data_IF_573961431192
#
_entry.id   IF_573961431192
#
_cell.length_a   1.000
_cell.length_b   1.000
_cell.length_c   1.000
_cell.angle_alpha   90.00
_cell.angle_beta   90.00
_cell.angle_gamma   90.00
#
_symmetry.space_group_name_H-M   'P 1'
#
loop_
_entity.id
_entity.type
_entity.pdbx_description
1 polymer ?
#
# COMPACT_ATOMS: atom_id res chain seq x y z
N UNK A 1 59.62 -31.28 -57.71
CA UNK A 1 58.55 -32.26 -57.78
C UNK A 1 58.00 -31.76 -56.25
N UNK A 2 56.89 -31.20 -56.24
CA UNK A 2 55.56 -31.04 -56.61
C UNK A 2 55.22 -31.20 -55.11
N UNK A 3 54.21 -30.66 -54.45
CA UNK A 3 52.73 -30.88 -53.49
C UNK A 3 53.08 -30.57 -52.26
N UNK A 4 52.61 -29.15 -51.76
CA UNK A 4 51.52 -28.56 -51.32
C UNK A 4 50.76 -29.53 -50.10
N UNK A 5 51.18 -28.25 -48.89
CA UNK A 5 50.21 -28.38 -48.15
C UNK A 5 49.51 -27.18 -47.80
N UNK A 6 47.71 -27.84 -47.91
CA UNK A 6 46.75 -27.55 -48.02
C UNK A 6 47.08 -26.44 -46.22
N UNK A 7 46.61 -25.25 -46.31
CA UNK A 7 45.97 -24.40 -45.17
C UNK A 7 44.95 -24.50 -44.89
N UNK A 8 44.47 -25.30 -43.90
CA UNK A 8 42.82 -25.53 -43.30
C UNK A 8 42.22 -23.73 -42.74
N UNK A 9 42.04 -22.90 -43.91
CA UNK A 9 40.97 -21.59 -43.38
C UNK A 9 39.75 -22.37 -42.51
N UNK A 10 39.56 -21.76 -41.75
CA UNK A 10 39.46 -22.27 -40.41
C UNK A 10 37.75 -20.79 -40.93
N UNK A 11 37.12 -20.94 -41.65
CA UNK A 11 35.93 -19.59 -41.36
C UNK A 11 35.14 -19.77 -40.44
N UNK A 12 35.68 -18.95 -39.55
CA UNK A 12 34.62 -19.02 -38.13
C UNK A 12 33.31 -18.03 -38.55
N UNK A 13 32.57 -18.63 -38.61
CA UNK A 13 31.43 -17.69 -39.11
C UNK A 13 30.98 -17.10 -38.20
N UNK A 14 31.08 -16.01 -37.19
CA UNK A 14 31.05 -15.29 -36.39
C UNK A 14 29.17 -14.95 -36.93
N UNK A 15 27.99 -15.75 -36.52
CA UNK A 15 26.72 -15.41 -36.36
C UNK A 15 26.61 -14.36 -35.58
N UNK A 16 26.49 -13.23 -35.95
CA UNK A 16 26.05 -11.80 -35.05
C UNK A 16 24.60 -12.12 -34.64
N UNK A 17 24.51 -12.56 -33.25
CA UNK A 17 23.28 -13.08 -32.67
C UNK A 17 22.46 -11.38 -32.51
N UNK A 18 21.87 -11.26 -33.99
CA UNK A 18 20.90 -9.76 -33.90
C UNK A 18 19.54 -10.77 -32.50
N UNK A 19 20.00 -10.03 -31.21
CA UNK A 19 19.05 -9.99 -30.13
C UNK A 19 18.43 -8.32 -31.17
N UNK A 20 16.79 -8.94 -31.56
CA UNK A 20 16.02 -8.28 -31.99
C UNK A 20 15.62 -7.72 -30.69
N UNK A 21 15.72 -6.67 -29.86
CA UNK A 21 15.31 -5.54 -28.87
C UNK A 21 14.33 -5.41 -29.60
N UNK A 22 13.07 -6.28 -29.14
CA UNK A 22 11.85 -5.99 -28.73
C UNK A 22 11.45 -4.51 -28.38
N UNK A 23 11.07 -3.43 -29.43
CA UNK A 23 10.46 -2.22 -28.23
C UNK A 23 9.89 -2.35 -27.63
N UNK A 24 10.12 -3.19 -26.50
CA UNK A 24 9.24 -3.45 -25.56
C UNK A 24 8.92 -2.18 -23.66
N UNK A 25 8.14 -2.10 -23.20
CA UNK A 25 7.81 -1.45 -22.36
C UNK A 25 8.78 -2.55 -21.27
N UNK A 26 9.47 -1.25 -20.08
CA UNK A 26 10.78 -2.54 -19.07
C UNK A 26 9.11 -2.65 -18.30
N UNK A 27 9.05 -3.78 -17.35
CA UNK A 27 8.12 -3.59 -16.63
C UNK A 27 9.21 -4.69 -15.41
N UNK A 28 8.77 -3.48 -14.18
CA UNK A 28 9.51 -4.52 -13.00
C UNK A 28 8.44 -4.54 -11.80
N UNK A 29 8.50 -5.23 -11.30
CA UNK A 29 7.37 -5.98 -9.98
C UNK A 29 8.76 -6.14 -8.70
N UNK A 30 8.46 -5.35 -7.52
CA UNK A 30 9.10 -5.86 -6.71
C UNK A 30 8.08 -6.59 -5.37
N UNK A 31 8.42 -7.76 -4.95
CA UNK A 31 7.95 -8.32 -4.25
C UNK A 31 7.32 -7.96 -3.01
N UNK A 32 8.34 -6.87 -2.28
CA UNK A 32 7.76 -5.79 -1.25
C UNK A 32 6.18 -4.88 -1.85
N UNK A 33 6.48 -4.66 -2.78
CA UNK A 33 5.20 -4.11 -4.00
C UNK A 33 3.67 -4.77 -3.79
N UNK A 34 4.22 -5.88 -2.95
CA UNK A 34 2.50 -6.83 -3.29
C UNK A 34 2.33 -6.70 -1.91
N UNK A 35 1.26 -6.58 -1.99
CA UNK A 35 -0.10 -6.70 -0.67
C UNK A 35 0.80 -4.84 0.03
N UNK A 36 0.76 -5.24 1.29
CA UNK A 36 0.92 -4.31 1.99
C UNK A 36 2.26 -4.71 2.90
N UNK A 37 3.12 -3.96 2.16
CA UNK A 37 4.61 -4.28 3.28
C UNK A 37 5.04 -5.95 2.68
N UNK A 38 4.88 -6.37 1.58
CA UNK A 38 5.16 -7.60 0.89
C UNK A 38 4.38 -9.10 1.69
N UNK A 39 3.21 -8.08 2.11
CA UNK A 39 2.37 -9.29 2.80
C UNK A 39 0.88 -9.47 1.76
N UNK A 40 0.48 -10.50 1.85
CA UNK A 40 -0.95 -10.96 1.26
C UNK A 40 -1.60 -11.35 1.77
N UNK A 41 -3.22 -11.38 2.12
CA UNK A 41 -4.31 -12.49 2.99
C UNK A 41 -5.34 -12.81 1.47
N UNK A 42 -5.29 -14.11 1.78
CA UNK A 42 -5.95 -14.80 0.97
C UNK A 42 -7.74 -14.28 0.53
N UNK A 43 -8.71 -14.37 0.20
CA UNK A 43 -9.96 -14.11 0.20
C UNK A 43 -9.86 -12.63 0.10
N UNK A 44 -8.69 -11.54 0.40
CA UNK A 44 -8.80 -10.14 0.46
C UNK A 44 -8.32 -9.38 -0.74
N UNK A 45 -8.89 -8.23 -1.28
CA UNK A 45 -8.01 -7.63 -2.37
C UNK A 45 -6.26 -7.51 -2.23
N UNK A 46 -5.50 -7.29 -3.16
CA UNK A 46 -4.36 -7.37 -2.87
C UNK A 46 -3.74 -7.09 -4.11
N UNK A 47 -3.13 -5.72 -3.95
CA UNK A 47 -2.23 -4.43 -4.40
C UNK A 47 -1.28 -4.96 -4.89
N UNK A 48 -0.68 -4.41 -6.43
CA UNK A 48 0.49 -4.54 -6.87
C UNK A 48 1.04 -3.46 -7.23
N UNK A 49 2.35 -3.16 -6.91
CA UNK A 49 2.98 -1.80 -7.50
C UNK A 49 3.73 -2.48 -8.30
N UNK A 50 3.38 -1.75 -10.15
CA UNK A 50 3.89 -1.99 -11.24
C UNK A 50 5.31 -1.25 -11.34
N UNK A 51 6.25 -1.32 -12.07
CA UNK A 51 7.10 -0.46 -12.32
C UNK A 51 7.56 -0.18 -13.59
N UNK A 52 7.14 0.67 -14.72
CA UNK A 52 6.87 0.47 -15.75
C UNK A 52 8.05 1.93 -16.50
N UNK A 53 8.34 1.57 -17.49
CA UNK A 53 9.22 2.46 -18.42
C UNK A 53 8.90 2.42 -19.66
N UNK A 54 8.62 3.53 -20.62
CA UNK A 54 8.55 3.47 -21.96
C UNK A 54 9.78 3.87 -22.25
N UNK A 55 10.63 3.35 -23.44
CA UNK A 55 11.90 3.66 -24.17
C UNK A 55 11.73 4.14 -25.02
N UNK A 56 10.49 4.00 -25.95
CA UNK A 56 9.77 4.79 -27.18
C UNK A 56 9.99 6.63 -26.72
N UNK A 57 10.45 7.08 -27.95
CA UNK A 57 10.26 8.58 -27.74
C UNK A 57 8.97 8.93 -27.87
N UNK A 58 7.55 8.02 -28.33
CA UNK A 58 6.19 8.65 -28.41
C UNK A 58 5.54 8.17 -27.34
N UNK A 59 4.61 8.59 -26.18
CA UNK A 59 3.90 8.36 -25.06
C UNK A 59 3.06 7.04 -25.46
N UNK A 60 2.58 6.38 -25.20
CA UNK A 60 2.15 4.74 -25.45
C UNK A 60 1.12 4.46 -24.47
N UNK A 61 0.10 4.19 -24.86
CA UNK A 61 -1.19 3.89 -23.86
C UNK A 61 -0.73 2.34 -23.68
N UNK A 62 -1.08 1.72 -22.77
CA UNK A 62 -0.78 0.39 -22.36
C UNK A 62 -2.10 -0.05 -21.24
N UNK A 63 -1.96 -1.86 -21.30
CA UNK A 63 -3.16 -2.48 -20.48
C UNK A 63 -2.07 -3.29 -19.52
N UNK A 64 -2.10 -3.20 -18.39
CA UNK A 64 -1.61 -4.29 -17.24
C UNK A 64 -2.83 -4.83 -16.81
N UNK A 65 -2.17 -6.14 -17.15
CA UNK A 65 -3.23 -7.11 -16.54
C UNK A 65 -2.14 -8.41 -15.66
N UNK A 66 -3.44 -8.35 -14.42
CA UNK A 66 -2.72 -9.85 -13.72
C UNK A 66 -3.81 -10.99 -13.88
N UNK A 67 -3.26 -12.37 -14.30
CA UNK A 67 -4.38 -13.48 -14.26
C UNK A 67 -3.95 -13.73 -12.89
N UNK A 68 -5.27 -14.19 -12.45
CA UNK A 68 -5.36 -14.72 -10.74
C UNK A 68 -6.23 -15.97 -11.34
N UNK A 69 -5.88 -17.22 -10.65
CA UNK A 69 -6.77 -18.59 -10.93
C UNK A 69 -8.11 -18.39 -10.00
N UNK A 70 -9.22 -18.51 -10.45
CA UNK A 70 -10.60 -18.75 -9.83
C UNK A 70 -10.57 -19.91 -8.82
N UNK A 71 -11.25 -19.87 -8.11
CA UNK A 71 -11.61 -21.51 -7.13
C UNK A 71 -12.06 -22.69 -8.11
N UNK A 72 -12.58 -22.11 -9.41
CA UNK A 72 -13.72 -22.88 -10.42
C UNK A 72 -12.24 -23.86 -11.16
N UNK A 73 -10.70 -23.14 -11.06
CA UNK A 73 -10.04 -23.31 -12.15
C UNK A 73 -9.84 -22.77 -13.39
N UNK A 74 -10.82 -21.73 -13.85
CA UNK A 74 -10.86 -20.58 -14.37
C UNK A 74 -9.09 -19.44 -14.02
N UNK A 75 -9.70 -18.78 -15.14
CA UNK A 75 -8.25 -17.25 -15.03
C UNK A 75 -9.04 -16.12 -14.86
N UNK A 76 -9.06 -15.47 -13.79
CA UNK A 76 -9.54 -13.89 -13.53
C UNK A 76 -8.66 -13.01 -13.78
N UNK A 77 -8.88 -11.79 -15.31
CA UNK A 77 -7.79 -11.25 -15.64
C UNK A 77 -8.36 -9.41 -14.76
N UNK A 78 -7.34 -9.00 -14.37
CA UNK A 78 -7.48 -7.99 -13.67
C UNK A 78 -6.75 -6.86 -14.34
N UNK A 79 -7.25 -6.21 -14.92
CA UNK A 79 -6.86 -5.14 -16.08
C UNK A 79 -7.06 -3.68 -15.36
N UNK A 80 -5.75 -2.87 -15.80
CA UNK A 80 -5.78 -0.84 -15.81
C UNK A 80 -4.86 -0.64 -16.96
N UNK A 81 -5.39 0.25 -17.77
CA UNK A 81 -5.13 1.19 -18.33
C UNK A 81 -4.33 2.18 -17.96
N UNK A 82 -2.93 2.33 -18.50
CA UNK A 82 -2.05 3.18 -17.68
C UNK A 82 -1.20 4.24 -19.31
N UNK A 83 -1.27 5.25 -19.70
CA UNK A 83 -0.50 5.83 -20.46
C UNK A 83 0.96 6.42 -20.05
N UNK A 84 1.92 5.42 -20.62
CA UNK A 84 3.25 5.57 -20.18
C UNK A 84 3.88 7.16 -21.11
N UNK A 85 4.84 8.09 -20.71
CA UNK A 85 5.27 9.06 -20.70
C UNK A 85 6.26 8.57 -21.73
N UNK A 86 7.41 9.40 -22.83
CA UNK A 86 8.10 9.12 -23.88
C UNK A 86 9.31 9.02 -23.05
N UNK A 87 10.58 8.23 -23.20
CA UNK A 87 11.07 8.49 -23.64
C UNK A 87 12.18 7.89 -22.15
N UNK A 88 13.44 7.12 -22.58
CA UNK A 88 14.21 6.86 -21.74
C UNK A 88 14.59 7.12 -20.31
N UNK A 89 13.93 6.54 -19.41
CA UNK A 89 14.14 7.05 -17.80
C UNK A 89 13.34 7.68 -17.35
N UNK A 90 11.72 7.63 -17.90
CA UNK A 90 10.50 8.32 -17.36
C UNK A 90 10.19 6.41 -17.20
N UNK A 91 10.11 6.81 -15.77
CA UNK A 91 9.73 5.84 -14.53
C UNK A 91 8.39 5.92 -13.96
N UNK A 92 7.43 5.29 -14.63
CA UNK A 92 6.09 5.25 -13.74
C UNK A 92 5.82 4.54 -13.31
N UNK A 93 5.14 5.06 -11.49
CA UNK A 93 4.20 3.52 -11.21
C UNK A 93 2.81 3.66 -11.45
N UNK A 94 2.26 2.31 -11.26
CA UNK A 94 1.11 1.93 -11.36
C UNK A 94 0.25 0.68 -10.77
N UNK A 95 -0.47 1.12 -9.44
CA UNK A 95 -1.15 -0.42 -8.45
C UNK A 95 -2.51 -0.81 -9.97
N UNK A 96 -1.81 -2.30 -9.83
CA UNK A 96 -2.57 -3.49 -10.15
C UNK A 96 -3.53 -4.23 -8.80
N UNK A 97 -4.73 -4.41 -9.08
CA UNK A 97 -5.00 -5.25 -8.06
C UNK A 97 -6.15 -6.35 -8.28
N UNK A 98 -5.87 -7.63 -7.21
CA UNK A 98 -6.53 -8.79 -7.45
C UNK A 98 -7.21 -9.22 -6.41
N UNK A 99 -7.95 -9.97 -6.71
CA UNK A 99 -8.78 -10.97 -5.07
C UNK A 99 -7.69 -12.10 -5.45
N UNK A 100 -6.97 -12.53 -4.76
CA UNK A 100 -6.50 -13.77 -4.33
C UNK A 100 -7.08 -15.28 -3.74
N UNK A 101 -7.67 -15.94 -4.53
CA UNK A 101 -8.28 -17.09 -4.02
C UNK A 101 -8.10 -17.82 -2.78
N UNK A 102 -8.81 -18.07 -1.57
CA UNK A 102 -8.11 -18.77 -0.01
C UNK A 102 -7.53 -19.81 0.00
N UNK A 103 -7.48 -20.74 -1.39
CA UNK A 103 -6.90 -22.08 -1.60
C UNK A 103 -5.44 -21.45 -2.51
N UNK A 104 -5.04 -20.60 -2.77
CA UNK A 104 -4.02 -19.99 -3.18
C UNK A 104 -2.91 -21.14 -2.88
N UNK A 105 -1.86 -21.69 -3.89
CA UNK A 105 -0.48 -22.13 -3.23
C UNK A 105 0.28 -21.13 -2.35
N UNK A 106 0.94 -21.12 -1.31
CA UNK A 106 2.27 -20.54 -0.71
C UNK A 106 3.31 -20.29 -2.05
N UNK A 107 3.22 -20.95 -2.71
CA UNK A 107 4.43 -21.06 -3.50
C UNK A 107 4.09 -20.34 -5.45
N UNK A 108 2.90 -19.81 -5.05
CA UNK A 108 1.88 -19.48 -6.19
C UNK A 108 2.84 -17.90 -6.66
N UNK A 109 2.60 -17.57 -8.13
CA UNK A 109 3.43 -17.12 -8.70
C UNK A 109 2.47 -16.17 -8.91
N UNK A 110 2.39 -14.77 -9.24
CA UNK A 110 1.47 -13.94 -9.58
C UNK A 110 2.44 -13.75 -11.33
N UNK A 111 1.41 -13.91 -12.76
CA UNK A 111 1.54 -13.41 -13.77
C UNK A 111 0.94 -11.96 -14.10
N UNK A 112 1.59 -11.20 -14.63
CA UNK A 112 1.69 -9.92 -14.78
C UNK A 112 2.09 -9.55 -16.18
N UNK A 113 1.44 -9.02 -17.35
CA UNK A 113 1.41 -8.86 -18.56
C UNK A 113 1.32 -6.84 -18.35
N UNK A 114 2.17 -6.48 -19.45
CA UNK A 114 1.58 -5.24 -20.16
C UNK A 114 1.66 -5.60 -21.90
N UNK A 115 0.19 -5.53 -22.21
CA UNK A 115 0.06 -5.02 -23.78
C UNK A 115 -0.04 -3.51 -24.49
N UNK A 116 -0.21 -3.67 -25.15
CA UNK A 116 -0.79 -2.66 -25.75
C UNK A 116 -1.99 -2.44 -26.09
N UNK A 117 -2.15 -1.16 -25.51
CA UNK A 117 -3.64 -0.37 -25.86
C UNK A 117 -4.33 -0.60 -27.19
N UNK A 118 -4.91 -1.41 -27.82
CA UNK A 118 -5.73 -0.88 -29.17
C UNK A 118 -6.62 0.40 -28.67
N UNK A 119 -7.12 1.14 -30.04
CA UNK A 119 -7.88 2.31 -30.37
C UNK A 119 -9.15 2.04 -29.41
N UNK A 120 -9.78 0.41 -29.06
CA UNK A 120 -10.73 0.19 -28.90
C UNK A 120 -10.56 -0.71 -27.64
N UNK A 121 -11.25 0.61 -25.94
CA UNK A 121 -11.21 -0.54 -24.68
C UNK A 121 -11.79 -1.68 -24.68
N UNK A 122 -12.87 -2.23 -25.49
CA UNK A 122 -13.33 -3.44 -25.65
C UNK A 122 -12.73 -4.75 -26.12
N UNK A 123 -11.26 -4.54 -26.63
CA UNK A 123 -10.59 -5.30 -27.29
C UNK A 123 -10.30 -6.02 -26.04
N UNK A 124 -10.60 -8.20 -26.83
CA UNK A 124 -9.92 -9.25 -25.83
C UNK A 124 -8.78 -9.11 -26.06
N UNK A 125 -8.11 -9.90 -25.11
CA UNK A 125 -6.60 -10.07 -24.69
C UNK A 125 -5.83 -10.70 -26.01
N UNK A 126 -6.93 -11.58 -26.54
CA UNK A 126 -6.53 -12.54 -27.75
C UNK A 126 -5.79 -11.68 -28.86
N UNK A 127 -6.26 -10.82 -28.64
CA UNK A 127 -5.02 -9.58 -30.02
C UNK A 127 -4.54 -8.70 -29.95
N UNK A 128 -4.40 -8.40 -28.26
CA UNK A 128 -3.69 -7.35 -28.01
C UNK A 128 -2.21 -7.55 -28.47
N UNK A 129 -1.29 -6.88 -28.77
CA UNK A 129 0.47 -7.23 -28.72
C UNK A 129 0.88 -7.43 -27.56
N UNK A 130 1.65 -8.43 -26.92
CA UNK A 130 2.43 -8.44 -25.68
C UNK A 130 3.44 -7.59 -25.33
N UNK A 131 3.69 -6.29 -24.77
CA UNK A 131 5.10 -5.21 -24.73
C UNK A 131 5.80 -5.78 -23.71
N UNK A 132 5.51 -6.74 -22.62
CA UNK A 132 6.14 -6.68 -21.34
C UNK A 132 5.51 -8.20 -20.86
N UNK A 133 6.00 -9.05 -20.11
CA UNK A 133 5.69 -10.03 -19.13
C UNK A 133 6.77 -10.29 -18.17
N UNK A 134 5.69 -10.45 -16.87
CA UNK A 134 6.46 -10.96 -15.90
C UNK A 134 6.28 -12.17 -15.40
N UNK A 135 6.78 -13.24 -14.34
CA UNK A 135 6.19 -13.82 -13.42
C UNK A 135 6.78 -13.80 -12.23
N UNK A 136 6.55 -13.37 -10.99
CA UNK A 136 7.26 -13.17 -9.78
C UNK A 136 6.22 -14.07 -8.58
N UNK A 137 7.27 -14.54 -8.21
CA UNK A 137 6.82 -15.21 -6.68
C UNK A 137 5.44 -14.23 -6.04
N UNK A 138 4.78 -14.91 -5.30
CA UNK A 138 3.47 -14.30 -4.15
C UNK A 138 4.79 -13.67 -3.00
N UNK A 139 4.65 -12.79 -2.23
CA UNK A 139 5.60 -12.61 -0.90
C UNK A 139 4.91 -13.18 0.26
N UNK A 140 5.11 -13.01 1.28
CA UNK A 140 4.43 -13.71 2.42
C UNK A 140 3.24 -13.61 2.67
N UNK A 141 2.72 -14.92 2.92
CA UNK A 141 1.33 -15.05 3.08
C UNK A 141 0.46 -14.97 4.39
N UNK A 142 -0.54 -13.87 4.59
CA UNK A 142 -1.03 -13.96 5.92
C UNK A 142 -2.02 -15.37 6.45
N UNK A 143 -1.54 -15.93 7.72
CA UNK A 143 -2.64 -16.87 8.30
C UNK A 143 -3.97 -16.15 8.61
N UNK A 144 -5.53 -17.04 8.46
CA UNK A 144 -6.81 -16.74 8.17
C UNK A 144 -6.75 -15.93 9.62
N UNK A 145 -6.16 -16.61 10.48
CA UNK A 145 -6.45 -16.17 12.05
C UNK A 145 -5.54 -14.98 12.78
N UNK A 146 -4.50 -14.33 11.76
CA UNK A 146 -3.81 -12.79 12.12
C UNK A 146 -4.59 -12.06 11.58
N UNK A 147 -4.40 -11.05 12.22
CA UNK A 147 -4.92 -9.85 11.76
C UNK A 147 -3.93 -8.30 11.97
N UNK A 148 -3.79 -8.27 10.35
CA UNK A 148 -2.44 -6.92 10.62
C UNK A 148 -2.49 -6.03 10.57
N UNK A 149 -1.81 -5.58 11.28
CA UNK A 149 -1.50 -3.69 11.51
C UNK A 149 -0.32 -3.49 10.89
N UNK A 150 -0.66 -2.23 10.06
CA UNK A 150 0.14 -1.75 9.24
C UNK A 150 0.55 -0.71 9.81
N UNK A 151 2.22 -0.01 9.57
CA UNK A 151 3.08 0.80 10.51
C UNK A 151 3.96 1.57 9.39
N UNK A 152 3.43 3.01 9.18
CA UNK A 152 3.90 3.71 7.91
C UNK A 152 4.86 4.22 8.95
N UNK A 153 6.43 4.35 8.17
CA UNK A 153 7.44 5.01 8.92
C UNK A 153 8.26 3.81 9.04
N UNK A 154 9.74 4.23 10.03
CA UNK A 154 10.83 3.75 9.84
C UNK A 154 10.55 2.41 10.83
N UNK A 155 10.95 1.31 10.78
CA UNK A 155 11.18 -0.07 11.16
C UNK A 155 11.88 0.06 12.62
N UNK A 156 12.44 1.15 13.02
CA UNK A 156 12.48 1.68 14.23
C UNK A 156 11.17 2.23 14.78
N UNK A 157 10.69 2.69 14.16
CA UNK A 157 9.34 3.45 14.68
C UNK A 157 8.09 2.36 14.71
N UNK A 158 8.18 0.95 15.27
CA UNK A 158 7.56 0.14 15.59
C UNK A 158 6.82 0.49 17.19
N UNK A 159 7.20 1.48 17.80
CA UNK A 159 6.85 2.39 18.86
C UNK A 159 6.87 1.12 19.73
N UNK A 160 7.55 0.26 20.10
CA UNK A 160 7.57 -0.60 21.36
C UNK A 160 6.47 -1.81 21.04
N UNK A 161 5.93 -1.74 19.90
CA UNK A 161 4.07 -2.65 19.96
C UNK A 161 4.84 -4.03 19.65
N UNK A 162 5.90 -4.20 19.25
CA UNK A 162 5.85 -5.66 19.12
C UNK A 162 6.04 -6.82 20.18
N UNK A 163 6.05 -6.49 21.65
CA UNK A 163 5.95 -7.73 22.64
C UNK A 163 3.78 -7.74 22.87
N UNK A 164 3.13 -7.02 21.85
CA UNK A 164 2.09 -7.25 21.47
C UNK A 164 1.50 -8.27 20.92
N UNK A 165 3.14 -8.74 19.72
CA UNK A 165 2.41 -9.92 18.90
C UNK A 165 2.31 -11.33 19.77
N UNK A 166 2.54 -11.32 20.90
CA UNK A 166 2.60 -12.68 21.23
C UNK A 166 1.93 -12.94 22.70
N UNK A 167 1.25 -12.45 22.99
CA UNK A 167 0.80 -11.78 24.44
C UNK A 167 -0.31 -13.13 24.68
N UNK A 168 0.18 -13.89 26.08
CA UNK A 168 -1.41 -15.21 26.35
C UNK A 168 -2.18 -14.76 26.62
N UNK A 169 -2.65 -13.40 26.63
CA UNK A 169 -4.64 -13.27 26.91
C UNK A 169 -5.18 -12.57 25.56
N UNK A 170 -4.16 -12.62 24.69
CA UNK A 170 -4.71 -12.25 23.16
C UNK A 170 -5.88 -13.03 22.45
N UNK A 171 -7.24 -12.55 21.93
CA UNK A 171 -8.00 -13.46 21.34
C UNK A 171 -8.07 -13.34 19.98
N UNK A 172 -7.14 -12.65 19.56
CA UNK A 172 -6.50 -13.13 18.09
C UNK A 172 -5.23 -12.94 17.87
N UNK A 173 -4.50 -13.50 16.52
CA UNK A 173 -3.27 -13.37 16.82
C UNK A 173 -3.10 -11.97 16.08
N UNK A 174 -2.17 -10.82 16.21
CA UNK A 174 -1.71 -9.45 16.11
C UNK A 174 -0.59 -10.18 14.96
N UNK A 175 -0.84 -9.04 13.74
CA UNK A 175 1.09 -9.48 13.06
C UNK A 175 1.19 -7.56 12.61
N UNK A 176 2.54 -6.98 12.88
CA UNK A 176 2.94 -6.16 12.47
C UNK A 176 3.41 -5.59 11.21
N UNK A 177 3.36 -5.17 10.42
CA UNK A 177 3.77 -5.00 9.35
C UNK A 177 4.53 -3.12 9.34
N UNK A 178 5.37 -3.02 9.93
CA UNK A 178 6.07 -1.98 9.44
C UNK A 178 7.10 -1.93 8.58
N UNK A 179 7.55 -0.68 8.68
CA UNK A 179 8.34 0.07 7.08
C UNK A 179 8.11 0.39 6.82
N UNK A 180 6.64 0.43 6.31
CA UNK A 180 6.10 0.76 5.42
C UNK A 180 5.89 2.51 4.84
N UNK A 181 6.67 2.77 3.61
CA UNK A 181 6.62 3.70 2.90
C UNK A 181 5.31 4.78 2.45
N UNK A 182 5.27 5.66 2.75
CA UNK A 182 4.29 6.47 2.20
C UNK A 182 3.78 6.34 1.05
N UNK A 183 5.06 6.47 0.15
CA UNK A 183 4.98 5.68 -1.32
C UNK A 183 4.45 4.79 -2.04
N UNK A 184 4.15 3.80 -1.22
CA UNK A 184 3.78 2.38 -1.10
C UNK A 184 2.41 2.25 -0.90
N UNK A 185 1.90 3.44 -0.35
CA UNK A 185 0.20 3.36 -0.28
C UNK A 185 -0.47 3.22 -1.16
N UNK A 186 -1.32 2.00 -1.80
CA UNK A 186 -2.05 1.43 -2.72
C UNK A 186 -3.13 3.11 -2.70
N UNK A 187 -3.61 3.64 -4.33
CA UNK A 187 -3.84 4.12 -5.25
C UNK A 187 -5.70 3.99 -4.86
N UNK A 188 -6.19 3.42 -4.56
CA UNK A 188 -7.20 2.52 -3.63
C UNK A 188 -7.64 2.03 -2.80
N UNK A 189 -8.74 1.93 -2.02
CA UNK A 189 -9.42 1.89 -0.78
C UNK A 189 -9.10 0.24 -0.08
N UNK A 190 -9.56 -0.44 -1.46
CA UNK A 190 -9.51 -1.79 -1.40
C UNK A 190 -7.98 -2.44 -1.07
N UNK A 191 -7.03 -1.76 -2.00
CA UNK A 191 -6.13 -2.27 -1.35
C UNK A 191 -5.36 -2.95 -0.04
N UNK A 192 -6.32 -1.46 0.82
CA UNK A 192 -5.72 -1.55 1.76
C UNK A 192 -6.73 -1.99 3.13
N UNK A 193 -7.89 -3.01 2.30
CA UNK A 193 -8.79 -4.15 2.78
C UNK A 193 -8.36 -5.25 3.75
N UNK A 194 -6.84 -5.45 3.64
CA UNK A 194 -6.41 -6.50 4.27
C UNK A 194 -6.05 -6.33 5.90
N UNK A 195 -5.45 -4.62 5.99
CA UNK A 195 -5.29 -4.27 7.24
C UNK A 195 -6.82 -3.56 7.99
N UNK A 196 -6.73 -3.50 9.27
CA UNK A 196 -7.98 -3.37 10.04
C UNK A 196 -7.02 -1.78 10.60
N UNK A 197 -5.89 -1.42 10.93
CA UNK A 197 -5.87 -0.68 11.76
C UNK A 197 -4.57 -0.31 10.83
N UNK A 198 -4.06 0.92 10.43
CA UNK A 198 -2.65 1.72 9.74
C UNK A 198 -2.41 2.61 11.05
N UNK A 199 -1.19 2.45 11.59
CA UNK A 199 0.09 3.51 12.49
C UNK A 199 0.62 4.44 11.57
N UNK A 200 0.19 5.45 11.66
CA UNK A 200 1.22 6.38 11.00
C UNK A 200 1.90 7.08 12.06
N UNK A 201 3.35 7.14 11.95
CA UNK A 201 4.66 7.45 12.91
C UNK A 201 4.73 8.62 12.66
N UNK A 202 5.46 9.74 13.46
CA UNK A 202 5.95 10.95 13.32
C UNK A 202 7.22 10.57 11.98
N UNK A 203 7.73 9.13 12.32
CA UNK A 203 9.38 9.31 11.16
C UNK A 203 8.75 9.11 10.09
N UNK A 204 7.04 8.88 9.78
CA UNK A 204 6.87 8.96 8.28
C UNK A 204 6.03 10.49 8.21
N UNK A 205 6.51 11.54 8.61
CA UNK A 205 6.18 12.84 8.38
C UNK A 205 4.64 12.84 8.72
N UNK A 206 4.23 14.11 8.03
CA UNK A 206 2.51 14.44 8.04
C UNK A 206 1.84 13.77 7.13
N UNK A 207 0.66 13.05 7.20
CA UNK A 207 0.09 12.42 6.42
C UNK A 207 -0.43 12.92 4.83
N UNK A 208 -0.77 14.28 5.40
CA UNK A 208 -1.08 15.14 4.67
C UNK A 208 0.26 15.98 3.37
N UNK A 209 1.33 15.25 3.96
CA UNK A 209 2.85 15.79 2.99
C UNK A 209 2.46 14.87 2.01
N UNK A 210 3.39 16.22 0.92
CA UNK A 210 3.67 16.08 -0.69
C UNK A 210 3.95 14.82 -0.89
N UNK A 211 4.46 13.99 -0.53
CA UNK A 211 5.29 12.43 -0.35
C UNK A 211 4.12 11.55 -0.71
N UNK A 212 2.69 11.70 -0.05
CA UNK A 212 1.72 10.99 -0.30
C UNK A 212 0.79 11.71 -1.69
N UNK A 213 0.64 10.87 -3.05
CA UNK A 213 0.09 11.20 -3.44
C UNK A 213 -1.55 11.28 -3.28
N UNK A 214 -2.22 12.45 -4.00
CA UNK A 214 -3.29 12.58 -3.84
C UNK A 214 -4.52 11.28 -3.64
N UNK A 215 -4.42 10.64 -5.04
CA UNK A 215 -5.08 9.23 -5.23
C UNK A 215 -4.77 8.79 -4.13
N UNK A 216 -3.85 8.44 -3.63
CA UNK A 216 -3.64 7.76 -2.22
C UNK A 216 -4.14 8.14 -0.96
N UNK A 217 -3.80 9.61 -0.89
CA UNK A 217 -4.72 10.30 0.26
C UNK A 217 -6.38 9.98 0.04
N UNK A 218 -6.77 10.02 -0.65
CA UNK A 218 -8.29 9.59 -1.46
C UNK A 218 -8.60 8.52 -1.11
N UNK A 219 -7.71 6.97 -1.03
CA UNK A 219 -7.77 5.94 -1.23
C UNK A 219 -7.83 5.79 0.47
N UNK A 220 -6.94 6.13 1.70
CA UNK A 220 -6.68 6.69 2.65
C UNK A 220 -7.94 6.91 3.13
N UNK A 221 -8.77 8.02 2.59
CA UNK A 221 -9.98 8.58 3.62
C UNK A 221 -10.93 7.77 3.06
N UNK A 222 -11.62 6.61 2.04
CA UNK A 222 -12.18 6.04 1.92
C UNK A 222 -12.09 4.89 2.59
N UNK A 223 -11.27 4.47 2.54
CA UNK A 223 -10.62 3.27 3.55
C UNK A 223 -11.07 3.44 5.20
N UNK A 224 -10.95 4.40 5.61
CA UNK A 224 -11.49 5.40 6.79
C UNK A 224 -12.86 5.27 6.77
N UNK A 225 -13.29 5.43 5.81
CA UNK A 225 -15.21 5.93 5.83
C UNK A 225 -15.48 4.07 5.76
N UNK A 226 -15.15 3.55 5.55
CA UNK A 226 -15.73 2.20 5.30
C UNK A 226 -15.26 1.34 6.53
N UNK A 227 -14.87 2.16 7.84
CA UNK A 227 -14.49 1.13 8.70
C UNK A 227 -13.12 1.16 8.96
N UNK A 228 -12.11 1.00 8.42
CA UNK A 228 -10.64 1.24 8.90
C UNK A 228 -9.95 2.16 9.71
N UNK A 229 -8.93 1.78 10.70
CA UNK A 229 -8.55 2.77 11.58
C UNK A 229 -7.64 3.08 11.08
N UNK A 230 -7.33 4.44 11.31
CA UNK A 230 -6.25 5.37 10.88
C UNK A 230 -5.94 5.74 12.00
N UNK A 231 -4.54 5.20 12.89
CA UNK A 231 -4.08 6.22 14.13
C UNK A 231 -2.72 6.54 13.63
N UNK A 232 -3.32 8.30 13.85
CA UNK A 232 -1.64 9.07 13.89
C UNK A 232 -1.09 9.15 15.16
N UNK A 233 0.27 9.44 15.17
CA UNK A 233 0.67 9.88 16.29
C UNK A 233 1.56 11.15 15.87
N UNK A 234 1.06 12.12 16.54
CA UNK A 234 1.39 13.43 16.39
C UNK A 234 3.08 13.82 17.27
N UNK A 235 3.46 14.45 16.53
CA UNK A 235 4.99 14.74 17.29
C UNK A 235 4.52 15.66 18.50
N UNK A 236 5.56 15.66 19.47
CA UNK A 236 5.64 16.66 20.84
C UNK A 236 5.61 17.68 21.05
N UNK A 237 5.79 18.43 19.30
CA UNK A 237 5.45 20.01 19.19
C UNK A 237 5.08 20.12 17.86
N UNK A 238 4.51 20.89 17.87
CA UNK A 238 3.98 21.70 16.38
C UNK A 238 2.93 20.55 15.93
N UNK A 239 1.69 20.53 15.99
CA UNK A 239 0.25 20.26 15.77
C UNK A 239 0.56 20.50 14.04
N UNK A 240 0.75 19.74 12.71
CA UNK A 240 0.82 20.16 11.46
C UNK A 240 -0.94 19.92 11.49
N UNK A 241 -1.52 18.52 11.69
CA UNK A 241 -2.50 18.78 11.54
C UNK A 241 -3.90 18.92 11.00
N UNK A 242 -3.95 20.60 11.73
CA UNK A 242 -5.07 21.86 11.45
C UNK A 242 -5.40 22.15 9.89
N UNK A 243 -3.98 21.91 9.43
CA UNK A 243 -3.29 22.11 8.28
C UNK A 243 -3.84 21.09 7.24
N UNK A 244 -3.92 19.85 7.43
CA UNK A 244 -3.62 18.30 6.64
C UNK A 244 -4.94 18.10 5.79
N UNK A 245 -4.87 17.93 4.52
CA UNK A 245 -5.56 17.32 3.92
C UNK A 245 -6.43 16.65 4.31
N UNK A 246 -6.32 15.47 5.82
CA UNK A 246 -6.99 14.89 5.76
C UNK A 246 -7.63 14.85 7.53
N UNK A 247 -8.10 16.35 7.20
CA UNK A 247 -8.53 16.67 8.66
C UNK A 247 -9.97 16.37 8.41
N UNK A 248 -10.47 15.69 7.68
CA UNK A 248 -12.05 15.70 7.37
C UNK A 248 -12.55 14.42 8.21
N UNK A 249 -11.46 13.83 8.16
CA UNK A 249 -11.18 12.47 8.35
C UNK A 249 -11.74 12.23 10.50
N UNK A 250 -11.00 13.40 10.85
CA UNK A 250 -11.16 13.80 12.06
C UNK A 250 -12.83 13.30 12.51
N UNK A 251 -13.13 12.85 13.88
CA UNK A 251 -14.43 13.25 13.69
C UNK A 251 -14.65 14.23 15.28
N UNK A 252 -13.34 15.74 15.11
CA UNK A 252 -13.29 16.51 16.10
C UNK A 252 -12.68 17.72 15.09
N UNK A 253 -13.38 18.38 15.30
CA UNK A 253 -12.90 20.08 14.34
C UNK A 253 -11.86 20.71 15.96
N UNK A 254 -10.88 20.36 15.06
CA UNK A 254 -8.93 21.55 15.71
C UNK A 254 -10.14 22.08 16.64
N UNK A 255 -10.70 23.22 16.48
CA UNK A 255 -11.00 24.06 17.42
C UNK A 255 -11.68 23.74 18.44
N UNK A 256 -12.33 22.56 18.68
CA UNK A 256 -12.89 22.11 19.46
C UNK A 256 -12.01 21.77 20.90
N UNK A 257 -10.53 21.32 20.70
CA UNK A 257 -9.78 20.95 21.34
C UNK A 257 -8.71 21.98 22.06
N UNK A 258 -8.89 22.80 23.23
CA UNK A 258 -8.09 23.71 23.90
C UNK A 258 -7.40 23.33 24.93
N UNK A 259 -6.31 23.47 24.75
CA UNK A 259 -5.09 22.97 25.71
C UNK A 259 -5.58 24.28 27.17
N UNK A 260 -5.91 24.12 27.94
CA UNK A 260 -6.49 25.46 28.98
C UNK A 260 -5.03 26.12 29.53
N UNK A 261 -4.72 25.21 30.43
CA UNK A 261 -3.36 25.27 31.41
C UNK A 261 -1.90 24.01 31.64
N UNK A 262 -0.55 24.05 31.85
CA UNK A 262 0.17 23.54 32.04
C UNK A 262 -0.24 21.93 32.53
N UNK A 263 -1.09 21.74 33.54
CA UNK A 263 -1.86 20.80 33.94
C UNK A 263 -2.37 19.96 32.88
N UNK A 264 -2.49 18.95 32.17
CA UNK A 264 -3.53 18.38 31.34
C UNK A 264 -4.95 18.07 31.19
N UNK A 265 -5.49 19.17 31.37
CA UNK A 265 -6.98 19.29 31.38
C UNK A 265 -7.08 19.64 29.99
N UNK A 266 -7.99 18.58 29.27
CA UNK A 266 -8.49 18.99 28.25
C UNK A 266 -9.90 18.92 28.36
N UNK A 267 -10.57 19.37 27.42
CA UNK A 267 -12.02 20.18 27.02
C UNK A 267 -12.67 19.71 26.19
N UNK A 268 -13.52 18.85 25.87
CA UNK A 268 -13.80 18.38 24.68
C UNK A 268 -15.47 18.67 24.49
N UNK A 269 -16.31 19.12 23.34
CA UNK A 269 -17.46 19.66 22.88
C UNK A 269 -17.52 18.53 22.12
N UNK A 270 -19.27 18.63 22.52
CA UNK A 270 -19.90 17.69 21.35
C UNK A 270 -21.23 18.59 20.61
N UNK A 271 -21.32 18.06 19.13
CA UNK A 271 -22.91 18.95 18.39
C UNK A 271 -23.45 17.79 18.27
N UNK A 272 -23.58 17.19 18.96
CA UNK A 272 -24.82 16.13 19.34
C UNK A 272 -24.55 14.97 20.09
N UNK A 273 -26.01 15.05 21.31
CA UNK A 273 -25.81 13.91 22.38
C UNK A 273 -26.02 12.33 21.84
N UNK A 274 -25.29 11.95 22.55
CA UNK A 274 -25.04 10.41 22.63
C UNK A 274 -23.99 10.26 23.84
N UNK A 275 -24.09 8.75 23.79
CA UNK A 275 -22.59 8.06 25.26
C UNK A 275 -21.64 8.50 24.75
N UNK A 276 -21.40 9.55 25.63
CA UNK A 276 -19.76 9.15 25.69
C UNK A 276 -18.76 8.24 26.67
N UNK A 277 -17.87 7.69 26.09
CA UNK A 277 -17.05 7.06 26.66
C UNK A 277 -15.49 7.31 26.47
N UNK A 278 -14.66 7.79 27.50
CA UNK A 278 -13.62 8.37 28.21
C UNK A 278 -13.07 6.90 29.04
N UNK A 279 -12.16 6.87 28.01
CA UNK A 279 -10.81 6.16 28.72
C UNK A 279 -9.72 6.53 28.78
N UNK A 280 -9.20 6.21 30.19
CA UNK A 280 -7.93 7.14 30.33
C UNK A 280 -6.65 6.27 30.40
N UNK A 281 -6.03 5.82 29.91
CA UNK A 281 -5.04 4.83 29.65
C UNK A 281 -3.94 5.13 30.23
N UNK A 282 -3.75 6.28 30.78
CA UNK A 282 -2.33 6.28 31.41
C UNK A 282 -1.67 5.25 32.75
N UNK A 283 -2.60 4.93 33.57
CA UNK A 283 -2.04 3.44 34.39
C UNK A 283 -1.94 2.52 33.36
N UNK A 284 -2.38 1.89 32.31
CA UNK A 284 -1.60 0.79 32.17
C UNK A 284 -0.20 1.10 31.16
N UNK A 285 0.11 2.21 30.64
CA UNK A 285 1.63 2.31 30.57
C UNK A 285 2.76 2.77 31.70
N UNK A 286 2.21 2.12 32.99
CA UNK A 286 2.95 3.03 34.09
C UNK A 286 3.36 4.53 34.21
N UNK A 287 2.30 5.25 33.76
CA UNK A 287 2.23 6.95 33.95
C UNK A 287 1.86 7.35 35.07
N UNK A 288 2.67 8.28 36.34
CA UNK A 288 2.08 8.70 36.99
C UNK A 288 0.89 9.72 37.08
N UNK A 289 0.37 9.68 35.71
CA UNK A 289 -0.87 10.49 35.32
C UNK A 289 -2.03 10.27 36.34
N UNK A 290 -2.68 11.14 36.97
CA UNK A 290 -3.75 11.01 37.86
C UNK A 290 -4.57 12.16 36.76
N UNK A 291 -5.24 11.46 35.86
CA UNK A 291 -6.16 12.27 34.94
C UNK A 291 -7.74 12.41 36.24
N UNK A 292 -8.46 13.65 35.88
CA UNK A 292 -9.21 13.90 36.72
C UNK A 292 -10.62 14.35 35.52
N UNK A 293 -11.41 13.64 35.52
CA UNK A 293 -12.45 13.94 34.93
C UNK A 293 -13.65 14.67 35.98
N UNK A 294 -13.80 16.15 34.94
CA UNK A 294 -14.81 17.13 34.79
C UNK A 294 -15.66 16.95 33.42
N UNK A 295 -17.14 16.46 33.95
CA UNK A 295 -18.35 16.02 32.98
C UNK A 295 -19.10 17.52 33.18
N UNK A 296 -19.43 18.16 32.11
CA UNK A 296 -20.39 19.41 31.94
C UNK A 296 -21.40 19.54 30.89
N UNK A 297 -23.05 20.04 31.19
CA UNK A 297 -23.59 20.02 30.26
C UNK A 297 -23.49 21.70 29.44
N UNK A 298 -24.42 21.67 28.42
CA UNK A 298 -23.97 22.99 27.54
C UNK A 298 -24.76 24.38 28.68
N UNK A 299 -25.28 24.02 29.73
CA UNK A 299 -25.18 25.24 30.76
C UNK A 299 -24.30 25.51 31.89
N UNK A 300 -23.54 24.44 31.62
CA UNK A 300 -22.13 24.62 32.39
C UNK A 300 -22.01 23.73 34.19
N UNK A 301 -23.58 22.87 34.04
CA UNK A 301 -23.74 22.05 35.45
C UNK A 301 -22.95 21.19 35.20
N UNK A 302 -22.22 20.86 36.52
CA UNK A 302 -21.41 19.71 36.57
C UNK A 302 -22.53 18.47 36.64
N UNK A 303 -21.59 16.98 36.04
CA UNK A 303 -22.83 16.14 35.81
C UNK A 303 -21.92 14.98 36.30
N UNK A 304 -20.61 14.55 36.33
CA UNK A 304 -19.61 14.18 36.79
C UNK A 304 -18.43 14.99 37.53
#
# INVERSE_FOLDING_TARGET
MNRLIFIIGVVCLLTTGAIAQLETVRLRVDSTGIGVGGYYQPGSWTAMLLTLENPSPQPRKVICEWSVPDADGDTVQHRRWVTLGPGPGNVQQAWLYAMLPVGISPQASAQVRVMEAGTDETLTTTQARVLAQVTVPLPKRLAMEQRPIGIVGSSAGMMGLRPYETLPTQHEALLLIGGLEPSQLPDRWYGLAMLQTLIWTPSAGDPGAMEVSEVSRQALREWVKRGGHLVVILPSEGDAWPRSPLRDILPIESDQIRKIEEIDRYEFSMSQAGPVTIALTARQIGSPLHGMLKVVDSAGRVLV
#
